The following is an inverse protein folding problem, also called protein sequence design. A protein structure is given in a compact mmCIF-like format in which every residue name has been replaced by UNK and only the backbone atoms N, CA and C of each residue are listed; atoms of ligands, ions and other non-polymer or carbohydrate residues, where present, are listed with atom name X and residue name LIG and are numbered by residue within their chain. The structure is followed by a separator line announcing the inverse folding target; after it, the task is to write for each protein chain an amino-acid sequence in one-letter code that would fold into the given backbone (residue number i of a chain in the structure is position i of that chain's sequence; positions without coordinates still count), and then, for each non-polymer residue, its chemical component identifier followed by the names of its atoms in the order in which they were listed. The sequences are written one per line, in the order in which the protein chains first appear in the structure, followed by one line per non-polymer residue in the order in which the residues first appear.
data_IF_280558017178
#
_entry.id   IF_280558017178
#
_cell.length_a   1.000
_cell.length_b   1.000
_cell.length_c   1.000
_cell.angle_alpha   90.00
_cell.angle_beta   90.00
_cell.angle_gamma   90.00
#
_symmetry.space_group_name_H-M   'P 1'
#
loop_
_entity.id
_entity.type
_entity.pdbx_description
1 polymer ?
#
# COMPACT_ATOMS: atom_id res chain seq x y z
N UNK A 1 -31.80 3.00 17.52
CA UNK A 1 -32.47 2.22 16.99
C UNK A 1 -31.26 1.03 16.69
N UNK A 2 -31.45 0.25 17.83
CA UNK A 2 -30.52 -1.08 17.67
C UNK A 2 -31.20 -2.09 15.96
N UNK A 3 -29.73 -1.78 15.53
CA UNK A 3 -29.55 -3.20 14.30
C UNK A 3 -30.01 -4.34 14.46
N UNK A 4 -30.57 -5.05 13.70
CA UNK A 4 -30.78 -6.35 13.69
C UNK A 4 -29.64 -7.22 13.19
N UNK A 5 -29.42 -8.30 13.67
CA UNK A 5 -28.11 -9.37 13.16
C UNK A 5 -27.98 -9.42 11.39
N UNK A 6 -29.67 -9.56 10.77
CA UNK A 6 -29.70 -9.24 9.50
C UNK A 6 -29.36 -8.29 8.36
N UNK A 7 -29.48 -7.06 9.20
CA UNK A 7 -28.91 -5.92 8.84
C UNK A 7 -27.44 -5.57 9.16
N UNK A 8 -27.34 -6.32 10.35
CA UNK A 8 -25.10 -6.02 10.42
C UNK A 8 -24.72 -6.88 9.60
N UNK A 9 -24.88 -7.76 9.12
CA UNK A 9 -24.42 -9.02 8.53
C UNK A 9 -24.72 -8.72 6.43
N UNK A 10 -25.27 -7.95 6.48
CA UNK A 10 -25.77 -6.99 4.94
C UNK A 10 -24.82 -5.80 5.13
N UNK A 11 -24.12 -5.25 5.82
CA UNK A 11 -23.68 -3.94 6.01
C UNK A 11 -21.86 -4.42 6.76
N UNK A 12 -21.73 -5.84 6.96
CA UNK A 12 -20.59 -6.23 7.16
C UNK A 12 -19.88 -6.67 5.94
N UNK A 13 -19.17 -5.57 5.40
CA UNK A 13 -17.75 -5.44 4.75
C UNK A 13 -16.92 -5.56 5.48
N UNK A 14 -16.59 -7.06 5.22
CA UNK A 14 -14.73 -7.80 5.86
C UNK A 14 -14.19 -6.64 5.30
N UNK A 15 -13.54 -6.01 5.75
CA UNK A 15 -12.14 -4.75 5.84
C UNK A 15 -11.00 -5.73 5.26
N UNK A 16 -11.10 -6.03 3.72
CA UNK A 16 -9.94 -6.48 2.96
C UNK A 16 -8.89 -5.29 3.11
N UNK A 17 -8.08 -5.09 3.48
CA UNK A 17 -7.16 -3.78 3.75
C UNK A 17 -5.79 -5.06 2.66
N UNK A 18 -6.12 -4.71 1.36
CA UNK A 18 -4.68 -5.20 0.50
C UNK A 18 -3.51 -4.28 0.91
N UNK A 19 -2.57 -5.41 0.67
CA UNK A 19 -1.32 -4.82 0.35
C UNK A 19 -0.66 -3.33 -0.47
N UNK A 20 0.16 -2.65 0.08
CA UNK A 20 0.67 -1.33 -0.96
C UNK A 20 1.43 -2.58 -1.97
N UNK A 21 2.37 -3.88 -1.45
CA UNK A 21 2.99 -4.54 -2.56
C UNK A 21 2.43 -4.93 -3.84
N UNK A 22 0.57 -5.01 -3.73
CA UNK A 22 -0.12 -5.30 -4.79
C UNK A 22 -0.58 -4.22 -5.75
N UNK A 23 0.48 -3.18 -5.79
CA UNK A 23 0.07 -2.04 -6.91
C UNK A 23 1.69 -2.18 -7.39
N UNK A 24 1.45 -1.98 -9.22
CA UNK A 24 2.25 -1.78 -9.72
C UNK A 24 3.20 -0.82 -9.69
N UNK A 25 2.94 0.00 -9.13
CA UNK A 25 3.70 1.64 -8.59
C UNK A 25 2.29 2.47 -7.84
N UNK A 26 3.02 3.24 -6.97
CA UNK A 26 2.54 4.09 -5.64
C UNK A 26 3.14 5.41 -5.63
N UNK A 27 2.73 6.56 -5.97
CA UNK A 27 2.32 8.06 -5.82
C UNK A 27 3.29 8.28 -4.32
N UNK A 28 4.06 9.18 -4.46
CA UNK A 28 4.47 9.43 -3.32
C UNK A 28 4.03 10.41 -2.22
N UNK A 29 3.09 11.29 -3.27
CA UNK A 29 1.76 12.27 -3.16
C UNK A 29 0.43 11.80 -2.33
N UNK A 30 0.63 10.01 -1.94
CA UNK A 30 -0.89 9.60 -1.72
C UNK A 30 -1.18 10.27 -0.37
N UNK A 31 -2.26 10.39 0.05
CA UNK A 31 -2.67 11.07 1.07
C UNK A 31 -2.98 9.65 1.78
N UNK A 32 -2.29 9.33 2.95
CA UNK A 32 -2.37 8.61 4.31
C UNK A 32 -3.20 8.82 5.10
N UNK A 33 -4.11 7.40 5.51
CA UNK A 33 -5.26 7.64 6.36
C UNK A 33 -4.62 6.81 7.85
N UNK A 34 -4.66 6.97 8.86
CA UNK A 34 -4.61 6.27 9.69
C UNK A 34 -5.73 5.40 10.32
N UNK A 35 -5.09 4.11 10.69
CA UNK A 35 -6.33 3.16 10.99
C UNK A 35 -6.45 2.48 12.03
N UNK A 36 -7.29 1.68 12.84
CA UNK A 36 -6.80 1.09 14.13
C UNK A 36 -7.76 -0.29 13.83
N UNK A 37 -6.56 -1.19 14.35
CA UNK A 37 -7.52 -3.18 14.16
C UNK A 37 -7.04 -3.41 15.24
N UNK A 38 -7.49 -4.72 15.78
CA UNK A 38 -7.24 -5.41 16.96
C UNK A 38 -6.56 -6.46 16.61
N UNK A 39 -5.45 -6.98 17.22
CA UNK A 39 -4.60 -8.17 17.19
C UNK A 39 -5.36 -9.10 17.82
N UNK A 40 -4.85 -10.22 17.67
CA UNK A 40 -5.37 -11.56 18.14
C UNK A 40 -5.37 -11.65 19.92
N UNK A 41 -4.67 -10.76 20.36
CA UNK A 41 -4.35 -10.57 21.88
C UNK A 41 -5.38 -9.56 22.52
N UNK A 42 -6.38 -8.91 21.75
CA UNK A 42 -6.99 -7.53 22.16
C UNK A 42 -6.17 -6.23 22.07
N UNK A 43 -4.77 -6.39 21.67
CA UNK A 43 -4.60 -5.32 21.59
C UNK A 43 -4.38 -4.26 20.61
N UNK A 44 -5.09 -3.40 20.56
CA UNK A 44 -5.33 -1.90 19.54
C UNK A 44 -3.91 -1.69 18.75
N UNK A 45 -3.83 -1.96 17.93
CA UNK A 45 -2.26 -1.59 16.55
C UNK A 45 -2.92 -0.35 15.78
N UNK A 46 -2.11 0.62 15.80
CA UNK A 46 -2.37 1.79 15.02
C UNK A 46 -1.67 1.27 13.25
N UNK A 47 -2.26 0.93 12.31
CA UNK A 47 -1.68 1.04 10.82
C UNK A 47 -1.93 2.31 9.81
N UNK A 48 -1.18 2.28 9.06
CA UNK A 48 -1.12 3.35 7.82
C UNK A 48 -1.82 2.67 7.04
N UNK A 49 -2.99 3.28 6.10
CA UNK A 49 -3.57 2.74 5.22
C UNK A 49 -4.14 3.83 4.00
N UNK A 50 -4.05 3.80 2.52
CA UNK A 50 -4.60 4.65 1.07
C UNK A 50 -5.53 3.90 0.98
N UNK A 51 -6.43 4.99 0.26
CA UNK A 51 -7.63 4.45 -0.63
C UNK A 51 -7.38 4.82 -1.86
N UNK A 52 -7.46 3.65 -2.78
CA UNK A 52 -7.15 3.76 -4.15
C UNK A 52 -8.38 3.00 -4.94
N UNK A 53 -8.74 3.46 -5.90
CA UNK A 53 -10.02 3.15 -6.68
C UNK A 53 -11.13 2.45 -5.73
N UNK A 54 -11.31 2.75 -4.56
CA UNK A 54 -12.48 2.56 -3.39
C UNK A 54 -11.69 1.52 -2.70
N UNK A 55 -10.64 0.56 -2.92
CA UNK A 55 -9.88 -0.09 -2.13
C UNK A 55 -9.08 0.50 -1.22
N UNK A 56 -8.62 -0.13 -0.52
CA UNK A 56 -8.04 0.33 1.15
C UNK A 56 -6.73 -0.30 1.23
N UNK A 57 -5.30 0.25 1.01
CA UNK A 57 -3.96 -0.44 0.97
C UNK A 57 -3.21 -0.14 2.31
N UNK A 58 -3.24 -1.41 2.77
CA UNK A 58 -1.85 -1.10 3.77
C UNK A 58 -0.82 -0.62 3.66
N UNK A 59 -0.07 0.13 4.41
CA UNK A 59 1.17 0.63 4.22
C UNK A 59 2.24 0.10 5.33
N UNK A 60 2.88 -0.90 5.49
CA UNK A 60 3.98 -1.02 6.39
C UNK A 60 4.78 -0.42 6.57
N UNK A 61 5.22 0.54 7.93
CA UNK A 61 6.39 0.91 8.86
C UNK A 61 7.48 0.95 8.06
N UNK A 62 7.97 -0.45 7.38
CA UNK A 62 9.15 -0.86 6.50
C UNK A 62 9.23 0.19 5.56
N UNK A 63 7.93 0.20 4.80
CA UNK A 63 8.16 0.80 3.49
C UNK A 63 8.26 2.39 3.49
N UNK A 64 7.59 2.79 4.44
CA UNK A 64 7.45 4.33 4.66
C UNK A 64 9.07 4.71 5.19
N UNK A 65 9.57 4.11 5.72
CA UNK A 65 11.25 4.15 6.05
C UNK A 65 12.11 4.17 4.64
N UNK A 66 11.76 3.20 4.09
CA UNK A 66 12.22 2.85 2.91
C UNK A 66 12.30 4.21 1.94
N UNK A 67 10.78 4.89 1.82
CA UNK A 67 10.21 5.58 0.73
C UNK A 67 11.29 6.67 1.34
N UNK A 68 11.13 7.61 2.69
CA UNK A 68 12.12 8.20 3.42
C UNK A 68 13.72 8.20 3.19
N UNK A 69 14.29 7.27 2.97
CA UNK A 69 15.69 6.96 2.11
C UNK A 69 15.45 7.44 0.60
N UNK A 70 14.70 7.01 -0.14
CA UNK A 70 14.97 7.52 -1.56
C UNK A 70 14.26 9.01 -1.60
N UNK A 71 13.78 9.31 -1.31
CA UNK A 71 13.58 10.83 -1.07
C UNK A 71 14.50 11.59 -0.53
N UNK A 72 15.18 11.19 0.37
CA UNK A 72 16.68 11.52 0.87
C UNK A 72 17.71 11.65 -0.24
N UNK A 73 17.85 10.48 -1.26
CA UNK A 73 18.59 10.28 -2.03
C UNK A 73 18.23 11.20 -3.58
N UNK A 74 16.69 10.85 -3.94
CA UNK A 74 16.43 11.82 -5.11
C UNK A 74 15.16 12.47 -4.58
N UNK A 75 15.18 13.60 -4.42
CA UNK A 75 13.92 14.29 -3.66
C UNK A 75 12.70 14.28 -5.13
N UNK A 76 13.15 13.97 -6.07
CA UNK A 76 12.36 14.36 -7.71
C UNK A 76 11.65 12.71 -7.58
N UNK A 77 11.70 11.93 -7.07
CA UNK A 77 10.86 10.76 -7.10
C UNK A 77 9.53 10.94 -7.01
N UNK A 78 8.76 10.44 -7.94
CA UNK A 78 7.40 10.70 -7.79
C UNK A 78 6.28 9.60 -7.88
N UNK A 79 7.04 8.11 -7.66
CA UNK A 79 6.45 7.19 -8.13
C UNK A 79 7.50 6.03 -7.18
N UNK A 80 6.65 4.67 -6.46
CA UNK A 80 7.64 3.74 -6.31
C UNK A 80 7.38 2.59 -5.85
N UNK A 81 8.01 1.38 -6.60
CA UNK A 81 7.08 0.11 -6.32
C UNK A 81 7.21 -0.60 -5.37
N UNK A 82 6.82 -1.16 -4.75
CA UNK A 82 6.83 -1.83 -3.34
C UNK A 82 6.53 -3.43 -4.25
N UNK A 83 7.92 -4.46 -3.54
CA UNK A 83 7.69 -6.09 -3.56
C UNK A 83 7.69 -6.38 -2.68
N UNK A 84 6.65 -7.47 -1.93
CA UNK A 84 6.83 -8.31 -0.83
C UNK A 84 7.27 -9.75 -1.85
N UNK A 85 8.14 -10.46 -0.53
CA UNK A 85 8.74 -11.45 -0.68
C UNK A 85 8.23 -12.36 0.67
N UNK A 86 8.04 -13.37 0.49
CA UNK A 86 7.88 -14.24 1.58
C UNK A 86 6.30 -14.67 2.00
N UNK A 87 6.21 -15.23 2.74
CA UNK A 87 4.69 -15.21 3.25
C UNK A 87 4.57 -14.85 4.97
N UNK A 88 3.91 -14.74 5.88
CA UNK A 88 3.95 -15.02 7.47
C UNK A 88 5.21 -14.05 7.85
N UNK A 89 5.62 -14.63 9.02
CA UNK A 89 6.70 -14.19 9.80
C UNK A 89 8.15 -13.60 9.06
N UNK A 90 8.53 -14.09 8.11
CA UNK A 90 9.36 -14.34 7.18
C UNK A 90 9.53 -13.15 6.03
N UNK A 91 7.97 -12.54 6.15
CA UNK A 91 7.67 -11.43 4.91
C UNK A 91 8.35 -10.34 4.85
N UNK A 92 8.77 -10.22 3.43
CA UNK A 92 10.28 -8.95 3.50
C UNK A 92 9.31 -7.88 2.47
N UNK A 93 9.49 -6.23 2.77
CA UNK A 93 8.87 -5.52 1.62
C UNK A 93 10.36 -4.59 1.33
N UNK A 94 10.65 -4.98 -0.11
CA UNK A 94 11.39 -3.77 -0.50
C UNK A 94 10.65 -2.88 -1.67
N UNK A 95 11.39 -1.61 -1.39
CA UNK A 95 10.74 -0.52 -2.10
C UNK A 95 11.65 -0.07 -2.89
N UNK A 96 11.78 0.12 -4.42
CA UNK A 96 12.53 0.80 -5.10
C UNK A 96 11.43 2.24 -5.75
N UNK A 97 12.24 3.33 -6.47
CA UNK A 97 11.95 4.35 -7.05
C UNK A 97 11.23 3.66 -8.91
N UNK A 98 10.24 3.85 -8.77
CA UNK A 98 9.85 3.87 -10.11
C UNK A 98 10.48 4.60 -11.40
N UNK A 99 10.95 4.30 -12.62
CA UNK A 99 11.32 4.71 -14.09
C UNK A 99 10.67 4.38 -14.92
N UNK A 100 9.51 5.06 -15.06
CA UNK A 100 8.76 5.28 -16.31
C UNK A 100 9.73 3.74 -17.52
N UNK A 101 9.13 2.85 -17.74
CA UNK A 101 10.22 2.29 -18.77
C UNK A 101 10.52 3.06 -20.12
N UNK A 102 11.24 3.39 -20.50
CA UNK A 102 11.19 4.69 -21.65
C UNK A 102 11.01 3.12 -22.96
N UNK A 103 9.93 3.96 -23.70
CA UNK A 103 9.17 3.10 -25.01
C UNK A 103 10.19 3.61 -25.88
N UNK A 104 11.10 2.34 -26.12
CA UNK A 104 11.87 2.06 -27.37
C UNK A 104 11.15 2.90 -28.05
N UNK A 105 11.71 4.15 -29.14
CA UNK A 105 11.42 4.81 -30.00
C UNK A 105 11.65 3.90 -31.08
N UNK A 106 10.58 3.72 -31.55
CA UNK A 106 10.43 2.62 -32.87
C UNK A 106 11.36 3.41 -34.05
N UNK A 107 12.76 3.10 -34.22
CA UNK A 107 13.67 3.22 -35.46
C UNK A 107 13.11 2.75 -36.43
N UNK A 108 12.70 4.22 -37.47
CA UNK A 108 11.89 3.96 -38.85
C UNK A 108 12.72 3.35 -39.44
N UNK A 109 12.29 2.47 -40.24
CA UNK A 109 12.52 1.70 -41.07
C UNK A 109 13.46 2.80 -42.08
N UNK A 110 14.44 2.61 -42.85
CA UNK A 110 15.37 3.42 -43.88
C UNK A 110 15.06 2.76 -44.81
#
# INVERSE_FOLDING_TARGET
MAKTLKEEAQEYIPMQTKNIADLDKVSVNIQLEDGEGTDSKGETFKYKFFVLDKESYRVPNIVIGQIKLILAANPNVQHVVVTKQGTGIGTTYMTMPYVEPVQAEQVPPN
#
